data_IF_344925800298
#
_entry.id   IF_344925800298
#
_cell.length_a   1.000
_cell.length_b   1.000
_cell.length_c   1.000
_cell.angle_alpha   90.00
_cell.angle_beta   90.00
_cell.angle_gamma   90.00
#
_symmetry.space_group_name_H-M   'P 1'
#
loop_
_entity.id
_entity.type
_entity.pdbx_description
1 polymer ?
#
# COMPACT_ATOMS: atom_id res chain seq x y z
N UNK A 1 -2.84 -4.08 -12.98
CA UNK A 1 -3.89 -3.88 -13.10
C UNK A 1 -3.77 -2.07 -13.56
N UNK A 2 -4.44 -1.63 -14.46
CA UNK A 2 -4.01 -0.63 -14.70
C UNK A 2 -5.30 0.63 -14.94
N UNK A 3 -5.24 1.31 -13.69
CA UNK A 3 -5.87 2.33 -13.41
C UNK A 3 -5.92 3.68 -14.25
N UNK A 4 -6.56 4.39 -14.21
CA UNK A 4 -6.94 5.13 -15.69
C UNK A 4 -7.38 6.52 -14.85
N UNK A 5 -7.45 7.60 -14.53
CA UNK A 5 -8.38 9.16 -14.76
C UNK A 5 -9.02 9.37 -15.95
N UNK A 6 -9.64 9.86 -15.68
CA UNK A 6 -10.31 10.35 -16.86
C UNK A 6 -10.14 12.15 -16.80
N UNK A 7 -10.30 13.25 -18.08
CA UNK A 7 -9.88 14.03 -17.38
C UNK A 7 -10.87 15.24 -18.58
N UNK A 8 -11.90 15.65 -18.35
CA UNK A 8 -12.71 16.13 -19.44
C UNK A 8 -11.65 17.26 -19.96
N UNK A 9 -10.83 18.32 -19.41
CA UNK A 9 -10.76 19.60 -19.93
C UNK A 9 -8.90 19.12 -20.55
N UNK A 10 -8.26 18.42 -20.32
CA UNK A 10 -7.09 17.52 -20.84
C UNK A 10 -6.95 16.62 -21.71
N UNK A 11 -5.88 16.93 -22.57
CA UNK A 11 -5.75 15.91 -23.88
C UNK A 11 -4.29 15.88 -23.96
N UNK A 12 -3.88 14.88 -24.01
CA UNK A 12 -2.86 14.15 -24.35
C UNK A 12 -2.77 13.26 -25.47
N UNK A 13 -2.46 14.43 -26.59
CA UNK A 13 -2.92 13.80 -27.96
C UNK A 13 -4.29 13.36 -28.24
N UNK A 14 -4.62 12.25 -28.38
CA UNK A 14 -6.34 12.07 -28.58
C UNK A 14 -6.68 11.12 -27.67
N UNK A 15 -5.89 11.25 -26.08
CA UNK A 15 -6.42 10.67 -25.32
C UNK A 15 -7.08 11.70 -24.36
N UNK A 16 -8.04 11.71 -23.14
CA UNK A 16 -8.13 12.28 -22.48
C UNK A 16 -8.59 11.46 -20.58
N UNK A 17 -7.12 10.66 -21.36
CA UNK A 17 -6.94 9.68 -20.11
C UNK A 17 -5.30 9.76 -19.47
N UNK A 18 -5.85 10.18 -17.96
CA UNK A 18 -3.92 9.50 -17.51
C UNK A 18 -3.70 7.78 -16.93
N UNK A 19 -3.03 7.24 -17.16
CA UNK A 19 -2.37 5.94 -16.30
C UNK A 19 -2.08 6.75 -14.62
N UNK A 20 -2.59 6.16 -14.08
CA UNK A 20 -2.03 6.04 -12.59
C UNK A 20 -1.21 5.00 -11.83
N UNK A 21 -0.17 5.12 -11.76
CA UNK A 21 0.57 3.99 -10.99
C UNK A 21 0.78 3.97 -9.56
N UNK A 22 0.71 2.45 -9.21
CA UNK A 22 1.15 2.71 -7.39
C UNK A 22 2.17 3.76 -7.15
N UNK A 23 2.21 3.93 -5.76
CA UNK A 23 3.67 4.59 -5.43
C UNK A 23 3.95 3.37 -4.48
N UNK A 24 5.31 3.62 -3.93
CA UNK A 24 6.45 2.73 -2.80
C UNK A 24 5.88 3.50 -1.44
N UNK A 25 5.52 2.54 -0.78
CA UNK A 25 5.67 3.28 0.60
C UNK A 25 6.58 4.11 0.62
N UNK A 26 7.55 3.80 0.77
CA UNK A 26 9.07 4.66 1.03
C UNK A 26 8.78 5.73 0.17
N UNK A 27 8.36 6.06 -0.85
CA UNK A 27 8.30 7.26 -1.28
C UNK A 27 6.62 7.70 -1.29
N UNK A 28 5.52 6.89 -0.55
CA UNK A 28 4.75 7.95 0.07
C UNK A 28 5.26 8.57 1.46
N UNK A 29 6.10 7.78 1.90
CA UNK A 29 6.53 8.25 3.89
C UNK A 29 7.10 9.70 3.03
N UNK A 30 7.63 10.19 2.19
CA UNK A 30 8.53 11.38 1.36
C UNK A 30 7.46 12.21 1.02
N UNK A 31 6.35 12.16 1.00
CA UNK A 31 5.64 12.91 -0.08
C UNK A 31 5.44 14.29 1.33
N UNK A 32 5.39 15.24 0.62
CA UNK A 32 5.25 16.55 1.93
C UNK A 32 4.23 16.10 2.76
N UNK A 33 4.33 16.91 4.22
CA UNK A 33 2.78 17.04 4.61
C UNK A 33 2.16 15.58 4.89
N UNK A 34 2.52 14.53 4.62
CA UNK A 34 1.67 13.32 4.45
C UNK A 34 1.69 13.28 6.16
N UNK A 35 2.92 13.27 7.07
CA UNK A 35 2.60 13.24 8.49
C UNK A 35 1.55 14.22 9.41
N UNK A 36 1.03 15.43 8.88
CA UNK A 36 0.86 16.35 9.51
C UNK A 36 -0.97 16.13 9.06
N UNK A 37 -1.34 16.28 10.53
CA UNK A 37 -3.12 16.58 10.60
C UNK A 37 -3.68 17.64 9.68
N UNK A 38 -3.82 18.85 10.27
CA UNK A 38 -4.36 19.82 9.87
C UNK A 38 -3.28 20.43 8.38
N UNK A 39 -3.69 20.73 7.32
CA UNK A 39 -3.06 21.29 6.26
C UNK A 39 -3.57 22.64 5.56
N UNK A 40 -2.84 23.87 5.57
CA UNK A 40 -3.62 24.80 4.66
C UNK A 40 -3.50 24.53 3.36
N UNK A 41 -4.57 25.71 2.54
CA UNK A 41 -4.67 25.08 1.42
C UNK A 41 -3.40 24.92 0.62
N UNK A 42 -2.47 25.77 1.01
CA UNK A 42 -1.55 25.74 -0.03
C UNK A 42 -0.20 24.32 0.29
N UNK A 43 -0.61 23.85 1.72
CA UNK A 43 0.07 22.74 1.40
C UNK A 43 -0.34 21.57 1.30
N UNK A 44 -2.10 21.44 1.37
CA UNK A 44 -2.52 20.53 0.29
C UNK A 44 -2.38 20.18 -0.94
N UNK A 45 -1.87 21.66 -1.85
CA UNK A 45 -2.06 21.60 -2.72
C UNK A 45 -0.15 21.07 -3.27
N UNK A 46 0.34 21.00 -2.38
CA UNK A 46 1.62 20.89 -2.52
C UNK A 46 1.87 19.00 -2.26
N UNK A 47 1.20 18.79 -1.48
CA UNK A 47 1.25 17.18 -1.39
C UNK A 47 0.24 16.70 -2.62
N UNK A 48 -0.84 17.34 -3.22
CA UNK A 48 -1.83 16.85 -3.98
C UNK A 48 -0.70 17.35 -5.53
N UNK A 49 0.20 17.91 -5.91
CA UNK A 49 1.21 18.05 -6.60
C UNK A 49 2.31 17.19 -6.65
N UNK A 50 2.57 16.84 -5.61
CA UNK A 50 3.25 15.78 -5.13
C UNK A 50 3.16 14.20 -5.72
N UNK A 51 1.85 14.14 -5.21
CA UNK A 51 1.19 12.71 -5.27
C UNK A 51 1.23 12.51 -6.65
N UNK A 52 0.81 13.61 -7.35
CA UNK A 52 0.39 13.17 -9.11
C UNK A 52 1.67 12.86 -10.15
N UNK A 53 2.63 13.85 -9.40
CA UNK A 53 3.93 13.63 -10.19
C UNK A 53 4.62 12.31 -9.73
N UNK A 54 4.33 11.59 -8.35
CA UNK A 54 4.68 9.96 -7.80
C UNK A 54 4.10 8.90 -8.45
N UNK A 55 2.33 9.30 -8.91
CA UNK A 55 1.45 8.34 -9.22
C UNK A 55 1.69 8.66 -10.82
N UNK A 56 1.88 9.28 -11.63
CA UNK A 56 1.76 9.42 -12.68
C UNK A 56 3.10 9.76 -13.71
N UNK A 57 2.68 9.53 -15.06
CA UNK A 57 3.73 10.42 -16.30
C UNK A 57 3.86 11.33 -16.76
N UNK A 58 2.95 12.35 -15.81
CA UNK A 58 2.35 13.75 -16.15
C UNK A 58 4.17 14.78 -16.16
N UNK A 59 4.45 15.41 -17.12
CA UNK A 59 5.51 16.26 -17.42
C UNK A 59 5.07 17.49 -16.53
N UNK A 60 5.62 18.29 -15.82
CA UNK A 60 5.50 19.74 -15.39
C UNK A 60 4.54 20.74 -16.91
N UNK A 61 4.87 20.83 -17.87
CA UNK A 61 4.70 21.35 -18.68
C UNK A 61 3.00 20.99 -18.81
N UNK A 62 2.50 19.80 -18.55
CA UNK A 62 1.57 19.40 -18.68
C UNK A 62 0.55 19.18 -17.49
N UNK A 63 1.02 19.29 -16.42
CA UNK A 63 1.01 19.77 -15.40
C UNK A 63 0.14 21.40 -14.85
N UNK A 64 1.02 22.10 -15.63
CA UNK A 64 0.85 23.54 -15.62
C UNK A 64 -0.49 24.01 -16.10
N UNK A 65 -0.52 23.19 -17.46
CA UNK A 65 -2.20 23.12 -18.34
C UNK A 65 -3.33 22.72 -18.09
N UNK A 66 -3.56 21.87 -16.76
CA UNK A 66 -4.73 21.30 -16.43
C UNK A 66 -5.57 22.36 -15.88
N UNK A 67 -6.37 22.24 -16.08
CA UNK A 67 -7.89 23.02 -15.75
C UNK A 67 -8.21 22.26 -14.15
N UNK A 68 -8.56 23.52 -13.46
CA UNK A 68 -8.67 23.14 -11.72
C UNK A 68 -9.50 21.75 -11.69
N UNK A 69 -10.55 21.92 -12.14
CA UNK A 69 -11.47 20.15 -12.28
C UNK A 69 -10.73 19.44 -12.46
N UNK A 70 -9.87 19.13 -13.86
CA UNK A 70 -9.25 18.02 -13.98
C UNK A 70 -7.86 17.77 -12.85
N UNK A 71 -7.26 18.74 -12.20
CA UNK A 71 -6.09 18.71 -11.33
C UNK A 71 -7.36 17.86 -9.72
N UNK A 72 -7.93 18.55 -9.46
CA UNK A 72 -9.23 18.20 -8.25
C UNK A 72 -9.65 16.58 -8.77
N UNK A 73 -9.77 16.18 -10.05
CA UNK A 73 -10.22 14.72 -9.95
C UNK A 73 -9.34 14.07 -10.26
N UNK A 74 -8.37 13.85 -11.05
CA UNK A 74 -7.21 13.46 -10.98
C UNK A 74 -6.31 12.88 -9.62
N UNK A 75 -6.55 14.28 -8.62
CA UNK A 75 -5.62 14.37 -7.13
C UNK A 75 -6.91 13.52 -6.54
N UNK A 76 -8.21 13.20 -7.07
CA UNK A 76 -9.16 12.55 -5.98
C UNK A 76 -9.07 11.24 -6.59
N UNK A 77 -8.68 10.69 -7.48
CA UNK A 77 -8.57 9.35 -8.22
C UNK A 77 -7.31 8.84 -7.70
N UNK A 78 -6.04 9.66 -7.21
CA UNK A 78 -5.07 8.96 -7.10
C UNK A 78 -4.96 9.01 -5.42
N UNK A 79 -5.80 9.71 -4.68
CA UNK A 79 -5.92 9.57 -3.65
C UNK A 79 -6.90 8.26 -3.24
N UNK A 80 -7.72 7.72 -4.04
CA UNK A 80 -8.26 6.98 -3.73
C UNK A 80 -7.66 5.64 -4.02
N UNK A 81 -6.97 5.65 -5.22
CA UNK A 81 -6.28 4.08 -5.71
C UNK A 81 -5.60 4.46 -4.71
N UNK A 82 -4.50 5.49 -4.07
CA UNK A 82 -3.17 4.92 -3.26
C UNK A 82 -3.69 4.27 -1.83
N UNK A 83 -5.02 4.69 -1.75
CA UNK A 83 -5.30 4.58 -0.05
C UNK A 83 -6.44 3.27 -0.38
N UNK A 84 -6.18 2.49 -1.25
CA UNK A 84 -7.01 1.36 -1.38
C UNK A 84 -6.47 0.25 -1.13
N UNK A 85 -6.38 -0.62 -0.06
CA UNK A 85 -5.94 -1.79 -0.16
C UNK A 85 -5.45 -3.15 -1.24
N UNK A 86 -4.91 -3.13 -1.43
CA UNK A 86 -4.66 -4.09 -2.86
C UNK A 86 -5.43 -5.60 -3.37
N UNK A 87 -5.87 -6.22 -1.60
CA UNK A 87 -6.53 -6.87 -1.32
C UNK A 87 -7.72 -7.14 -2.01
N UNK A 88 -8.46 -5.29 -1.20
CA UNK A 88 -10.07 -4.80 -1.73
C UNK A 88 -9.63 -4.72 -3.59
N UNK A 89 -8.18 -3.99 -4.04
CA UNK A 89 -8.56 -4.07 -5.58
C UNK A 89 -8.70 -5.49 -6.06
N UNK A 90 -8.22 -6.59 -5.85
CA UNK A 90 -8.55 -7.71 -6.11
C UNK A 90 -9.67 -8.15 -6.48
N UNK A 91 -10.61 -7.99 -5.19
CA UNK A 91 -11.71 -8.16 -4.78
C UNK A 91 -11.80 -9.54 -3.71
N UNK A 92 -10.81 -9.94 -2.86
CA UNK A 92 -9.65 -11.24 -2.73
C UNK A 92 -9.98 -10.91 -1.14
N UNK A 93 -10.51 -9.70 -0.07
CA UNK A 93 -9.96 -9.34 1.39
C UNK A 93 -9.48 -10.47 1.97
N UNK A 94 -7.82 -10.13 2.39
CA UNK A 94 -7.27 -10.82 3.45
C UNK A 94 -8.36 -10.90 4.81
N UNK A 95 -8.63 -12.28 5.37
CA UNK A 95 -9.91 -13.05 6.23
C UNK A 95 -9.28 -13.48 7.49
N UNK A 96 -7.86 -13.14 7.54
CA UNK A 96 -7.03 -13.95 8.73
C UNK A 96 -7.46 -15.39 8.91
N UNK A 97 -7.69 -16.00 7.57
CA UNK A 97 -7.17 -17.78 7.00
C UNK A 97 -6.54 -18.32 6.29
N UNK A 98 -5.98 -16.68 5.45
CA UNK A 98 -5.07 -16.76 4.13
C UNK A 98 -3.32 -16.40 4.67
N UNK A 99 -2.97 -17.52 4.65
CA UNK A 99 -1.26 -17.81 5.17
C UNK A 99 -0.56 -17.57 4.20
N UNK A 100 -0.73 -16.53 2.63
CA UNK A 100 -0.30 -16.47 1.73
C UNK A 100 -0.94 -15.32 0.92
N UNK A 101 -0.46 -14.50 0.59
CA UNK A 101 -0.87 -13.41 -0.25
C UNK A 101 -0.07 -12.74 -1.51
N UNK A 102 -0.88 -13.22 -2.88
CA UNK A 102 0.06 -12.78 -3.79
C UNK A 102 -0.25 -11.05 -4.06
N UNK A 103 0.95 -10.33 -4.13
CA UNK A 103 1.29 -9.01 -4.55
C UNK A 103 0.38 -8.32 -5.89
N UNK A 104 -0.72 -7.53 -5.82
CA UNK A 104 -0.95 -6.53 -6.81
C UNK A 104 0.62 -6.03 -7.34
N UNK A 105 0.88 -5.74 -6.97
CA UNK A 105 2.22 -5.22 -7.42
C UNK A 105 3.74 -5.98 -7.09
N UNK A 106 4.06 -6.63 -7.69
CA UNK A 106 5.64 -6.93 -7.27
C UNK A 106 6.26 -6.21 -7.66
N UNK A 107 7.29 -6.53 -6.75
CA UNK A 107 8.52 -5.69 -6.76
C UNK A 107 9.66 -6.34 -6.71
N UNK A 108 11.00 -5.94 -7.06
CA UNK A 108 12.58 -6.43 -6.77
C UNK A 108 13.14 -5.72 -5.67
N UNK A 109 13.77 -7.05 -4.46
CA UNK A 109 14.41 -6.33 -3.29
C UNK A 109 15.52 -5.76 -3.37
N UNK A 110 16.70 -5.82 -2.62
CA UNK A 110 17.63 -5.34 -2.89
C UNK A 110 19.13 -6.53 -3.66
N UNK A 111 18.85 -7.36 -3.07
CA UNK A 111 19.01 -8.90 -4.19
C UNK A 111 18.84 -9.40 -5.64
N UNK A 112 17.87 -8.27 -6.36
CA UNK A 112 17.05 -8.25 -7.64
C UNK A 112 16.50 -9.52 -7.92
N UNK A 113 15.90 -10.04 -6.62
CA UNK A 113 14.99 -10.56 -6.67
C UNK A 113 13.49 -10.35 -6.38
N UNK A 114 12.73 -10.78 -7.70
CA UNK A 114 11.27 -10.36 -7.55
C UNK A 114 10.38 -11.22 -7.35
N UNK A 115 9.63 -10.29 -5.68
CA UNK A 115 8.96 -10.66 -4.98
C UNK A 115 7.80 -10.67 -5.19
N UNK A 116 6.70 -11.23 -5.87
CA UNK A 116 5.31 -11.15 -6.07
C UNK A 116 4.12 -12.00 -5.65
N UNK A 117 5.09 -12.97 -3.89
CA UNK A 117 3.75 -13.43 -2.96
C UNK A 117 4.68 -13.48 -1.80
N UNK A 118 3.90 -13.06 -1.02
CA UNK A 118 4.21 -13.12 1.08
C UNK A 118 3.49 -14.05 1.77
N UNK A 119 4.24 -14.78 2.06
CA UNK A 119 3.84 -16.34 3.05
C UNK A 119 3.78 -15.59 4.64
N UNK A 120 2.71 -16.03 5.19
CA UNK A 120 2.75 -15.39 6.16
C UNK A 120 3.25 -15.89 7.43
N UNK A 121 4.26 -16.43 8.80
CA UNK A 121 4.83 -16.95 9.89
C UNK A 121 3.54 -16.91 10.76
N UNK A 122 3.27 -17.23 11.89
CA UNK A 122 2.51 -17.14 12.74
C UNK A 122 3.84 -17.08 13.90
N UNK A 123 3.88 -15.46 14.56
CA UNK A 123 4.91 -15.44 15.62
C UNK A 123 5.06 -16.01 16.95
N UNK A 124 6.08 -15.85 17.03
CA UNK A 124 6.00 -16.88 18.49
C UNK A 124 5.92 -15.84 20.04
N UNK A 125 5.94 -16.51 20.99
CA UNK A 125 5.53 -16.21 22.23
C UNK A 125 6.66 -15.02 22.15
N UNK A 126 8.25 -15.59 21.90
CA UNK A 126 9.17 -14.53 22.09
C UNK A 126 9.35 -13.11 20.94
N UNK A 127 8.80 -13.61 20.14
CA UNK A 127 8.22 -12.28 19.53
C UNK A 127 7.62 -11.34 20.04
N UNK A 128 6.41 -11.75 20.58
CA UNK A 128 5.31 -11.12 21.23
C UNK A 128 6.09 -10.10 22.81
N UNK A 129 7.01 -10.87 23.07
CA UNK A 129 7.77 -10.19 24.27
C UNK A 129 9.05 -9.10 23.60
N UNK A 130 9.72 -9.41 22.88
CA UNK A 130 10.65 -8.67 21.91
C UNK A 130 9.75 -7.65 21.84
N UNK A 131 8.43 -7.68 21.09
CA UNK A 131 7.31 -6.65 20.27
C UNK A 131 7.36 -5.88 21.39
N UNK A 132 6.88 -6.19 22.65
CA UNK A 132 6.46 -5.29 23.81
C UNK A 132 7.41 -4.42 24.59
N UNK A 133 8.83 -4.53 24.45
CA UNK A 133 10.15 -4.12 24.76
C UNK A 133 10.37 -3.02 23.73
N UNK A 134 9.51 -2.84 22.68
CA UNK A 134 9.94 -1.68 21.87
C UNK A 134 8.65 -0.49 22.27
N UNK A 135 9.24 0.51 22.27
CA UNK A 135 8.83 1.71 22.43
C UNK A 135 8.49 2.80 21.27
N UNK A 136 9.59 2.78 19.97
CA UNK A 136 8.79 3.25 19.21
C UNK A 136 7.89 2.52 17.75
N UNK A 137 6.81 3.10 17.66
CA UNK A 137 5.73 2.41 16.85
C UNK A 137 6.40 2.16 15.60
N UNK A 138 7.30 2.72 15.03
CA UNK A 138 8.02 2.68 13.65
C UNK A 138 8.73 1.50 13.44
N UNK A 139 9.78 1.68 14.42
CA UNK A 139 10.37 -0.01 15.25
C UNK A 139 9.34 -1.02 15.46
N UNK A 140 8.66 -0.76 16.38
CA UNK A 140 7.06 -1.96 16.13
C UNK A 140 6.76 -2.64 15.27
N UNK A 141 6.48 -1.74 13.95
CA UNK A 141 6.01 -2.24 12.67
C UNK A 141 6.78 -2.68 12.13
N UNK A 142 8.04 -2.25 11.97
CA UNK A 142 8.93 -3.12 11.30
C UNK A 142 9.40 -4.62 12.27
N UNK A 143 9.50 -4.42 12.83
CA UNK A 143 9.63 -6.11 13.42
C UNK A 143 8.62 -6.89 13.34
N UNK A 144 7.21 -6.37 13.41
CA UNK A 144 6.14 -7.16 13.15
C UNK A 144 6.23 -7.76 11.77
N UNK A 145 6.05 -6.81 10.77
CA UNK A 145 6.79 -7.51 9.32
C UNK A 145 7.46 -8.36 9.22
N UNK A 146 9.03 -8.14 9.30
CA UNK A 146 9.98 -8.99 9.48
C UNK A 146 9.64 -10.47 10.24
N UNK A 147 8.97 -10.11 11.35
CA UNK A 147 8.57 -11.85 12.25
C UNK A 147 7.58 -12.46 11.37
N UNK A 148 6.54 -11.66 10.73
CA UNK A 148 5.46 -12.30 10.22
C UNK A 148 5.84 -12.77 8.41
N UNK A 149 6.01 -11.75 7.91
CA UNK A 149 6.80 -11.95 6.31
C UNK A 149 8.04 -11.91 6.32
N UNK A 150 8.98 -11.92 6.65
CA UNK A 150 10.35 -11.59 6.80
C UNK A 150 11.01 -11.19 5.56
N UNK A 151 9.90 -9.84 6.16
CA UNK A 151 10.51 -8.36 4.87
C UNK A 151 11.49 -7.61 5.58
N UNK A 152 12.47 -7.02 5.32
CA UNK A 152 13.22 -6.21 6.12
C UNK A 152 12.80 -4.64 6.07
N UNK A 153 13.76 -3.81 6.39
CA UNK A 153 12.97 -2.44 5.76
C UNK A 153 13.16 -1.92 4.09
N UNK A 154 14.10 -2.12 3.75
CA UNK A 154 14.09 -2.05 2.55
C UNK A 154 12.90 -2.50 1.60
N UNK A 155 12.83 -3.77 2.20
CA UNK A 155 11.58 -4.32 0.60
C UNK A 155 10.10 -3.54 1.59
N UNK A 156 9.95 -3.51 2.65
CA UNK A 156 8.83 -2.67 3.08
C UNK A 156 8.80 -0.78 2.15
N UNK A 157 10.20 -0.33 2.47
CA UNK A 157 10.11 0.46 1.22
C UNK A 157 10.32 0.55 -0.23
N UNK A 158 10.10 -0.50 -0.80
CA UNK A 158 10.14 -0.99 -2.27
C UNK A 158 8.69 -1.33 -2.36
N UNK A 159 8.07 -1.87 -1.95
CA UNK A 159 6.54 -2.34 -1.97
C UNK A 159 5.73 -1.32 -2.37
N UNK A 160 4.78 -1.45 -3.39
CA UNK A 160 3.30 -0.39 -3.35
C UNK A 160 2.80 -0.29 -2.39
N UNK A 161 2.45 0.73 -1.95
CA UNK A 161 1.45 1.34 -0.59
C UNK A 161 0.09 0.31 -0.63
N UNK A 162 -0.40 0.17 -1.81
CA UNK A 162 -1.89 -0.63 -2.01
C UNK A 162 -1.47 -2.12 -1.17
N UNK A 163 0.07 -2.64 -1.42
CA UNK A 163 -0.06 -3.75 -0.89
C UNK A 163 0.05 -4.15 0.53
N UNK A 164 1.35 -3.17 0.99
CA UNK A 164 2.01 -2.64 2.08
C UNK A 164 0.42 -2.92 3.49
N UNK A 165 -0.85 -1.76 2.60
CA UNK A 165 -2.19 -1.65 2.89
C UNK A 165 -2.76 -2.88 3.38
N UNK A 166 -2.63 -3.60 2.79
CA UNK A 166 -3.76 -4.90 2.33
C UNK A 166 -2.69 -6.00 3.48
N UNK A 167 -1.42 -6.12 3.48
CA UNK A 167 -0.61 -7.28 4.68
C UNK A 167 -0.70 -5.97 5.93
N UNK A 168 -0.27 -5.51 6.20
CA UNK A 168 -0.87 -4.68 7.95
C UNK A 168 -1.85 -4.95 8.63
N UNK A 169 -2.89 -4.97 8.68
CA UNK A 169 -4.10 -5.65 9.20
C UNK A 169 -4.09 -6.84 9.81
N UNK A 170 -3.19 -7.75 8.54
CA UNK A 170 -3.06 -9.33 8.68
C UNK A 170 -1.88 -9.34 9.32
N UNK A 171 -0.83 -8.74 9.73
CA UNK A 171 0.58 -9.00 10.46
C UNK A 171 0.02 -8.51 11.80
N UNK A 172 -1.24 -7.22 12.31
CA UNK A 172 -0.69 -6.98 13.86
C UNK A 172 -2.42 -8.10 14.09
N UNK A 173 -3.15 -8.61 13.62
CA UNK A 173 -3.97 -10.06 13.86
C UNK A 173 -3.46 -10.83 14.09
N UNK A 174 -2.16 -11.67 13.99
CA UNK A 174 -1.18 -12.32 14.02
C UNK A 174 -0.65 -12.45 15.49
N UNK A 175 -0.50 -10.89 15.76
CA UNK A 175 0.23 -10.67 17.53
C UNK A 175 -1.15 -10.26 18.46
N UNK A 176 -1.94 -10.28 17.87
CA UNK A 176 -3.47 -9.58 18.78
C UNK A 176 -4.45 -10.50 18.87
N UNK A 177 -4.74 -11.32 17.96
CA UNK A 177 -6.11 -12.22 17.70
C UNK A 177 -5.62 -14.13 18.07
N UNK A 178 -6.82 -14.30 19.20
CA UNK A 178 -6.44 -15.85 18.98
C UNK A 178 -6.24 -17.07 18.18
N UNK A 179 -5.46 -17.87 18.46
CA UNK A 179 -5.86 -18.99 17.34
C UNK A 179 -6.83 -19.83 16.72
N UNK A 180 -8.56 -18.77 16.95
CA UNK A 180 -9.73 -19.54 16.32
C UNK A 180 -9.94 -18.84 15.51
N UNK A 181 -9.27 -17.39 15.10
CA UNK A 181 -9.88 -16.60 14.53
C UNK A 181 -8.98 -16.56 13.28
N UNK A 182 -8.15 -17.48 13.32
CA UNK A 182 -7.49 -17.74 12.00
C UNK A 182 -7.60 -19.35 11.24
N UNK A 183 -8.77 -19.98 11.84
CA UNK A 183 -8.83 -21.65 12.24
C UNK A 183 -10.14 -22.23 10.75
N UNK A 184 -11.00 -21.20 10.43
CA UNK A 184 -11.90 -21.35 9.44
C UNK A 184 -11.91 -22.44 8.52
N UNK A 185 -10.42 -22.64 7.92
CA UNK A 185 -9.80 -23.31 6.83
C UNK A 185 -9.54 -25.12 6.99
N UNK A 186 -8.87 -24.85 8.74
CA UNK A 186 -7.95 -25.95 9.01
C UNK A 186 -9.26 -27.32 9.50
N UNK A 187 -10.78 -26.77 9.34
CA UNK A 187 -11.74 -28.18 9.30
C UNK A 187 -12.67 -28.11 7.93
N UNK A 188 -12.02 -28.34 7.20
CA UNK A 188 -12.67 -29.38 5.96
C UNK A 188 -12.50 -30.62 6.61
N UNK A 189 -13.61 -31.53 7.22
CA UNK A 189 -13.38 -32.64 7.27
C UNK A 189 -13.48 -33.61 6.10
N UNK A 190 -12.97 -34.52 6.09
CA UNK A 190 -12.93 -35.50 4.99
C UNK A 190 -14.07 -36.04 4.60
N UNK A 191 -15.08 -35.21 3.50
CA UNK A 191 -16.46 -36.23 3.07
C UNK A 191 -15.71 -37.63 2.88
N UNK A 192 -16.22 -38.71 3.52
CA UNK A 192 -16.03 -40.37 3.36
C UNK A 192 -17.22 -40.19 2.48
#
# INVERSE_FOLDING_TARGET
>A
MDKLSTLPFFTRGASSQIAITPITFGAFNKLPHIKKGELSEAELFAQYKASIFACTDITEDEFSQLKAADFNQLSRDIAAFINSASDVLKGEPLDGETFAFDLLFPFDNELGETISQIRFEVPTVGHSEALAALEDDAERELFMFRSVCGLEKQDLEAMALNDYLALKPQVGAFFTQSAAFFRRTMLKPLST
#
